data_IF_214262026112
#
_entry.id   IF_214262026112
#
_cell.length_a   1.000
_cell.length_b   1.000
_cell.length_c   1.000
_cell.angle_alpha   90.00
_cell.angle_beta   90.00
_cell.angle_gamma   90.00
#
_symmetry.space_group_name_H-M   'P 1'
#
loop_
_entity.id
_entity.type
_entity.pdbx_description
1 polymer ?
#
# COMPACT_ATOMS: atom_id res chain seq x y z
N UNK A 1 29.60 -0.67 -46.32
CA UNK A 1 29.06 -1.57 -45.49
C UNK A 1 28.90 -1.46 -43.96
N UNK A 2 30.03 -0.51 -42.97
CA UNK A 2 30.23 0.55 -42.32
C UNK A 2 29.17 1.17 -41.66
N UNK A 3 28.76 2.16 -42.88
CA UNK A 3 27.75 3.35 -42.05
C UNK A 3 26.17 2.43 -41.89
N UNK A 4 26.03 1.67 -43.01
CA UNK A 4 24.67 0.76 -42.66
C UNK A 4 24.34 0.38 -41.34
N UNK A 5 25.43 -0.24 -40.90
CA UNK A 5 25.36 -0.89 -39.50
C UNK A 5 25.38 -0.13 -38.26
N UNK A 6 26.43 0.44 -38.35
CA UNK A 6 26.05 2.13 -37.55
C UNK A 6 24.28 2.28 -37.24
N UNK A 7 23.83 2.72 -38.46
CA UNK A 7 22.51 3.12 -38.07
C UNK A 7 21.16 1.80 -38.41
N UNK A 8 21.32 1.09 -38.29
CA UNK A 8 20.75 0.05 -37.45
C UNK A 8 20.92 -0.37 -36.41
N UNK A 9 22.34 -0.41 -35.58
CA UNK A 9 22.67 0.07 -34.37
C UNK A 9 21.86 0.58 -33.43
N UNK A 10 22.36 2.31 -33.94
CA UNK A 10 21.43 3.25 -33.35
C UNK A 10 20.22 3.39 -33.28
N UNK A 11 19.54 2.33 -34.30
CA UNK A 11 17.93 2.28 -34.24
C UNK A 11 17.44 1.49 -33.25
N UNK A 12 18.32 0.31 -33.07
CA UNK A 12 17.64 -0.62 -31.76
C UNK A 12 18.24 -0.13 -30.76
N UNK A 13 19.51 1.26 -30.44
CA UNK A 13 19.31 1.02 -28.97
C UNK A 13 18.63 2.34 -28.76
N UNK A 14 17.89 3.19 -29.50
CA UNK A 14 16.64 4.10 -29.38
C UNK A 14 15.50 3.33 -29.48
N UNK A 15 15.22 2.38 -29.83
CA UNK A 15 14.10 1.62 -29.59
C UNK A 15 13.66 0.76 -28.19
N UNK A 16 14.76 0.60 -27.99
CA UNK A 16 14.98 -0.10 -26.54
C UNK A 16 15.04 0.87 -24.90
N UNK A 17 15.03 2.40 -25.56
CA UNK A 17 15.02 3.57 -24.11
C UNK A 17 13.06 3.50 -24.05
N UNK A 18 12.23 3.53 -25.39
CA UNK A 18 11.42 3.79 -25.56
C UNK A 18 10.09 2.91 -24.28
N UNK A 19 10.98 1.34 -23.88
CA UNK A 19 9.93 0.71 -23.10
C UNK A 19 9.98 1.63 -21.54
N UNK A 20 9.65 2.66 -21.09
CA UNK A 20 9.20 2.79 -19.96
C UNK A 20 7.78 2.59 -19.78
N UNK A 21 7.81 1.40 -18.84
CA UNK A 21 6.43 0.91 -18.57
C UNK A 21 5.64 2.12 -17.97
N UNK A 22 4.44 2.62 -18.89
CA UNK A 22 3.61 3.48 -18.14
C UNK A 22 2.80 2.31 -17.20
N UNK A 23 2.84 2.33 -16.02
CA UNK A 23 2.24 1.83 -14.63
C UNK A 23 1.74 3.07 -14.71
N UNK A 24 0.09 3.07 -15.05
CA UNK A 24 -0.95 3.56 -14.82
C UNK A 24 -1.35 3.70 -13.45
N UNK A 25 -1.00 4.57 -12.83
CA UNK A 25 -1.42 4.97 -11.22
C UNK A 25 -3.08 4.45 -11.44
N UNK A 26 -3.62 3.93 -9.94
CA UNK A 26 -5.43 3.68 -10.24
C UNK A 26 -5.44 4.32 -8.85
N UNK A 27 -6.52 5.78 -9.26
CA UNK A 27 -6.94 6.12 -8.14
C UNK A 27 -7.68 5.14 -7.19
N UNK A 28 -8.23 4.52 -6.24
CA UNK A 28 -9.00 3.93 -5.57
C UNK A 28 -9.37 4.60 -4.19
N UNK A 29 -11.06 4.27 -4.22
CA UNK A 29 -11.70 4.38 -2.92
C UNK A 29 -11.31 3.32 -1.85
N UNK A 30 -11.72 3.91 -0.50
CA UNK A 30 -11.75 2.64 0.66
C UNK A 30 -12.45 1.53 0.46
N UNK A 31 -13.59 1.60 -0.09
CA UNK A 31 -14.45 0.58 -0.63
C UNK A 31 -13.92 -0.39 -1.24
N UNK A 32 -12.45 -0.17 -2.65
CA UNK A 32 -12.02 -1.16 -2.94
C UNK A 32 -11.03 -2.25 -2.03
N UNK A 33 -10.48 -1.45 -0.51
CA UNK A 33 -10.29 -2.27 -0.21
C UNK A 33 -11.30 -3.59 0.90
N UNK A 34 -12.56 -2.87 0.96
CA UNK A 34 -13.73 -3.61 1.77
C UNK A 34 -13.41 -5.27 1.19
N UNK A 35 -13.16 -5.60 0.18
CA UNK A 35 -13.48 -6.95 -0.39
C UNK A 35 -12.50 -8.40 -0.06
N UNK A 36 -12.30 -8.37 1.41
CA UNK A 36 -11.44 -8.97 2.39
C UNK A 36 -12.69 -9.18 3.31
N UNK A 37 -12.30 -10.49 4.00
CA UNK A 37 -12.69 -11.28 5.01
C UNK A 37 -11.92 -11.45 6.12
N UNK A 38 -12.27 -11.63 7.75
CA UNK A 38 -11.58 -12.01 8.73
C UNK A 38 -11.96 -12.76 9.57
N UNK A 39 -10.95 -13.88 9.60
CA UNK A 39 -11.18 -15.21 10.47
C UNK A 39 -10.40 -15.10 11.65
N UNK A 40 -10.56 -15.36 12.93
CA UNK A 40 -9.98 -15.39 13.86
C UNK A 40 -9.53 -16.57 13.49
N UNK A 41 -8.00 -16.90 13.80
CA UNK A 41 -6.91 -17.98 13.49
C UNK A 41 -5.97 -18.24 14.72
N UNK A 42 -5.83 -19.05 14.90
CA UNK A 42 -4.53 -19.48 16.30
C UNK A 42 -3.61 -20.42 15.42
N UNK A 43 -2.08 -19.99 16.15
CA UNK A 43 -1.37 -20.86 15.78
C UNK A 43 -1.50 -22.68 15.42
N UNK A 44 -1.86 -22.22 16.81
CA UNK A 44 -1.91 -23.99 17.29
C UNK A 44 -3.11 -24.33 18.05
N UNK A 45 -3.50 -25.24 18.55
CA UNK A 45 -4.95 -25.10 19.41
C UNK A 45 -4.73 -25.04 20.47
N UNK A 46 -3.33 -25.03 21.31
CA UNK A 46 -2.98 -24.60 22.56
C UNK A 46 -2.16 -23.35 22.49
N UNK A 47 -2.47 -22.51 21.54
CA UNK A 47 -1.94 -20.96 20.79
C UNK A 47 -2.68 -20.09 22.58
N UNK A 48 -2.26 -19.19 22.91
CA UNK A 48 -2.84 -18.47 24.04
C UNK A 48 -2.97 -17.25 23.25
N UNK A 49 -2.11 -16.79 21.92
CA UNK A 49 -2.94 -15.73 21.20
C UNK A 49 -3.41 -16.09 19.62
N UNK A 50 -4.31 -15.56 19.31
CA UNK A 50 -5.35 -16.00 18.21
C UNK A 50 -4.64 -14.11 17.23
N UNK A 51 -4.83 -14.69 15.64
CA UNK A 51 -4.75 -13.44 14.86
C UNK A 51 -5.49 -13.31 13.89
N UNK A 52 -6.15 -12.56 13.22
CA UNK A 52 -6.89 -11.85 12.31
C UNK A 52 -6.26 -12.52 10.47
N UNK A 53 -7.11 -13.78 10.77
CA UNK A 53 -6.25 -14.36 9.29
C UNK A 53 -7.42 -13.53 8.05
N UNK A 54 -6.86 -13.33 6.82
CA UNK A 54 -7.74 -12.32 5.81
C UNK A 54 -7.64 -13.22 4.36
N UNK A 55 -8.48 -13.32 4.37
CA UNK A 55 -8.98 -13.93 3.11
C UNK A 55 -9.35 -12.89 1.81
N UNK A 56 -8.64 -12.49 0.95
CA UNK A 56 -9.26 -11.60 0.28
C UNK A 56 -9.79 -11.62 -1.15
N UNK A 57 -10.79 -11.10 -1.42
CA UNK A 57 -11.51 -10.82 -2.57
C UNK A 57 -11.10 -10.96 -4.28
N UNK A 58 -11.35 -11.29 -4.86
CA UNK A 58 -10.73 -11.51 -6.50
C UNK A 58 -10.24 -9.68 -7.17
N UNK A 59 -11.27 -8.63 -6.48
CA UNK A 59 -11.07 -7.25 -6.87
C UNK A 59 -10.18 -6.78 -6.11
N UNK A 60 -9.84 -6.91 -4.83
CA UNK A 60 -8.24 -6.35 -4.70
C UNK A 60 -7.26 -7.37 -4.52
N UNK A 61 -7.01 -8.38 -4.40
CA UNK A 61 -5.76 -9.52 -5.30
C UNK A 61 -5.74 -8.60 -6.99
N UNK A 62 -6.24 -8.31 -7.51
CA UNK A 62 -5.96 -7.79 -8.81
C UNK A 62 -4.90 -6.22 -8.63
N UNK A 63 -5.15 -5.80 -7.80
CA UNK A 63 -4.88 -4.23 -7.34
C UNK A 63 -3.21 -4.93 -6.21
N UNK A 64 -3.11 -6.05 -5.41
CA UNK A 64 -1.94 -6.61 -5.46
C UNK A 64 -1.08 -6.26 -6.43
N UNK A 65 0.15 -5.58 -5.91
CA UNK A 65 1.65 -5.37 -6.49
C UNK A 65 1.41 -4.26 -7.10
N UNK A 66 0.60 -3.37 -7.86
CA UNK A 66 -0.29 -1.99 -8.60
C UNK A 66 0.64 -0.85 -7.64
N UNK A 67 0.56 -0.19 -8.45
CA UNK A 67 0.98 1.47 -8.07
C UNK A 67 -0.80 1.76 -7.94
N UNK A 68 -1.21 2.21 -6.74
CA UNK A 68 -2.46 3.09 -6.27
C UNK A 68 -2.05 4.24 -5.74
N UNK A 69 -3.37 5.17 -5.84
CA UNK A 69 -3.43 6.08 -5.11
C UNK A 69 -4.63 6.36 -3.76
N UNK A 70 -4.89 7.10 -3.03
CA UNK A 70 -5.80 6.42 -1.93
C UNK A 70 -5.25 8.06 -0.71
N UNK A 71 -6.47 8.56 -0.67
CA UNK A 71 -6.99 9.39 0.39
C UNK A 71 -7.15 9.08 1.91
N UNK A 72 -6.90 9.97 2.95
CA UNK A 72 -7.24 9.10 3.86
C UNK A 72 -6.67 10.69 4.90
N UNK A 73 -6.92 9.66 6.29
CA UNK A 73 -6.50 10.85 7.71
C UNK A 73 -4.95 9.99 8.09
N UNK A 74 -4.35 10.72 8.35
CA UNK A 74 -2.93 10.07 9.14
C UNK A 74 -2.89 9.87 10.46
N UNK A 75 -2.64 8.84 10.62
CA UNK A 75 -2.28 8.33 12.47
C UNK A 75 -1.23 7.95 12.52
N UNK A 76 -0.01 9.41 13.03
CA UNK A 76 1.41 8.44 13.70
C UNK A 76 0.87 7.40 14.68
N UNK A 77 1.89 6.68 14.30
CA UNK A 77 1.89 5.27 15.50
C UNK A 77 2.84 5.46 16.49
N UNK A 78 3.80 6.66 16.15
CA UNK A 78 5.21 6.24 17.31
C UNK A 78 5.29 8.18 17.39
N UNK A 79 5.53 7.79 18.93
CA UNK A 79 6.09 9.32 19.33
C UNK A 79 7.36 10.06 18.51
N UNK A 80 7.76 9.73 18.10
CA UNK A 80 9.15 10.07 16.80
C UNK A 80 8.26 10.54 15.28
N UNK A 81 7.06 10.31 15.21
CA UNK A 81 6.31 9.97 13.89
C UNK A 81 7.43 9.67 12.85
N UNK A 82 7.99 8.08 12.55
CA UNK A 82 8.47 7.64 12.04
C UNK A 82 7.85 6.83 10.95
N UNK A 83 6.84 5.47 12.14
CA UNK A 83 5.53 5.04 11.39
C UNK A 83 4.19 5.93 11.51
N UNK A 84 3.59 5.54 9.96
CA UNK A 84 2.55 6.23 9.85
C UNK A 84 1.11 4.84 9.08
N UNK A 85 0.08 5.10 9.81
CA UNK A 85 -1.09 4.40 9.31
C UNK A 85 -1.67 5.92 8.42
N UNK A 86 -2.20 5.47 7.51
CA UNK A 86 -3.72 6.15 6.65
C UNK A 86 -4.90 4.93 6.60
N UNK A 87 -5.71 6.04 7.36
CA UNK A 87 -7.28 5.20 7.52
C UNK A 87 -8.47 6.31 6.95
N UNK A 88 -9.13 5.44 6.77
CA UNK A 88 -10.49 6.46 6.12
C UNK A 88 -10.72 6.63 6.92
N UNK A 89 -11.10 7.18 8.40
CA UNK A 89 -11.65 7.17 9.32
C UNK A 89 -10.75 8.43 9.97
N UNK A 90 -11.16 9.44 10.48
CA UNK A 90 -10.42 10.18 11.80
C UNK A 90 -10.32 9.65 12.95
N UNK A 91 -8.95 9.78 13.44
CA UNK A 91 -8.13 9.13 15.02
C UNK A 91 -9.54 8.53 16.00
N UNK A 92 -10.26 9.28 16.39
CA UNK A 92 -10.89 9.15 17.29
C UNK A 92 -12.20 8.23 17.36
N UNK A 93 -12.15 7.54 15.57
CA UNK A 93 -13.21 6.57 14.67
C UNK A 93 -12.64 5.49 14.08
N UNK A 94 -11.54 5.33 14.28
CA UNK A 94 -10.78 4.71 13.29
C UNK A 94 -10.65 3.42 13.72
N UNK A 95 -9.42 2.20 13.34
CA UNK A 95 -9.83 1.13 13.70
C UNK A 95 -9.24 0.60 15.43
N UNK A 96 -8.13 1.68 15.16
CA UNK A 96 -7.36 1.30 16.77
C UNK A 96 -8.12 1.95 18.15
N UNK A 97 -9.30 2.81 17.81
CA UNK A 97 -10.04 3.11 18.78
C UNK A 97 -11.35 2.98 18.87
N UNK A 98 -11.51 1.29 17.99
CA UNK A 98 -12.47 0.10 18.02
C UNK A 98 -13.87 0.69 17.10
N UNK A 99 -13.55 1.75 16.46
CA UNK A 99 -15.04 2.70 15.56
C UNK A 99 -15.04 1.95 14.06
N UNK A 100 -13.88 1.40 13.48
CA UNK A 100 -13.68 0.94 12.47
C UNK A 100 -12.96 -0.80 12.41
N UNK A 101 -13.68 -1.73 10.90
CA UNK A 101 -12.56 -2.89 11.01
C UNK A 101 -11.12 -2.67 10.15
N UNK A 102 -10.18 -3.86 10.21
CA UNK A 102 -9.14 -3.47 9.94
C UNK A 102 -8.58 -3.07 8.28
N UNK A 103 -9.74 -3.76 7.54
CA UNK A 103 -10.06 -3.15 6.15
C UNK A 103 -10.02 -1.58 6.00
N UNK A 104 -9.91 -0.44 7.38
CA UNK A 104 -10.52 0.80 7.04
C UNK A 104 -8.71 1.04 7.59
N UNK A 105 -7.70 0.39 7.48
CA UNK A 105 -6.30 1.40 7.91
C UNK A 105 -5.12 0.61 6.85
N UNK A 106 -4.54 1.17 6.16
CA UNK A 106 -3.42 0.52 5.80
C UNK A 106 -1.67 1.25 6.26
N UNK A 107 -0.83 0.68 6.63
CA UNK A 107 0.04 0.78 7.20
C UNK A 107 1.36 1.81 5.90
N UNK A 108 1.78 2.83 5.81
CA UNK A 108 2.12 3.31 5.18
C UNK A 108 4.28 2.87 5.31
N UNK A 109 4.82 2.25 4.22
CA UNK A 109 5.95 2.18 4.27
C UNK A 109 6.54 3.08 3.33
N UNK A 110 6.60 4.30 3.50
CA UNK A 110 7.42 5.65 2.90
C UNK A 110 8.79 5.62 2.42
N UNK A 111 9.06 6.23 1.31
CA UNK A 111 10.40 6.15 0.73
C UNK A 111 11.17 7.25 1.19
N UNK A 112 12.28 6.76 1.58
CA UNK A 112 13.05 7.55 2.32
C UNK A 112 13.19 9.00 2.07
N UNK A 113 13.44 9.17 1.01
CA UNK A 113 12.84 10.72 0.44
C UNK A 113 11.61 11.45 0.60
N UNK A 114 10.59 11.20 0.76
CA UNK A 114 9.38 11.20 1.10
C UNK A 114 9.22 11.56 2.87
N UNK A 115 10.06 11.21 3.43
CA UNK A 115 9.94 10.92 4.72
C UNK A 115 9.67 12.43 5.52
N UNK A 116 8.34 12.88 5.99
CA UNK A 116 8.51 13.76 6.76
C UNK A 116 7.27 13.88 7.87
N UNK A 117 6.92 15.01 8.80
CA UNK A 117 6.42 14.61 9.70
C UNK A 117 4.65 15.15 9.26
N UNK A 118 3.79 14.31 9.92
CA UNK A 118 2.37 14.71 9.86
C UNK A 118 1.60 14.87 11.27
N UNK A 119 0.69 15.93 11.23
CA UNK A 119 -0.05 16.07 12.20
C UNK A 119 -1.51 14.29 12.16
N UNK A 120 -1.34 14.39 13.54
CA UNK A 120 -2.98 13.27 13.39
C UNK A 120 -4.07 14.14 12.75
N UNK A 121 -4.73 13.27 12.03
CA UNK A 121 -6.20 13.52 11.53
C UNK A 121 -5.59 14.78 9.83
N UNK A 122 -4.38 14.71 9.89
CA UNK A 122 -4.03 15.54 8.45
C UNK A 122 -4.51 14.60 7.12
N UNK A 123 -5.65 15.17 6.54
CA UNK A 123 -6.26 14.54 5.36
C UNK A 123 -4.81 15.18 4.37
N UNK A 124 -3.98 13.71 3.36
CA UNK A 124 -3.29 13.44 2.74
C UNK A 124 -3.81 12.42 1.52
N UNK A 125 -3.26 12.45 0.45
CA UNK A 125 -3.55 11.63 -0.73
C UNK A 125 -1.88 11.09 -1.00
N UNK A 126 -2.13 9.76 -0.79
CA UNK A 126 -0.68 8.33 -0.86
C UNK A 126 -0.49 8.06 -2.24
N UNK A 127 0.30 7.63 -3.21
CA UNK A 127 0.44 7.07 -4.34
C UNK A 127 1.67 5.70 -3.88
N UNK A 128 1.78 4.46 -4.17
CA UNK A 128 2.17 3.51 -3.71
C UNK A 128 2.57 2.15 -4.05
N UNK A 129 2.75 1.01 -4.02
CA UNK A 129 2.26 -0.39 -4.24
C UNK A 129 1.71 -0.91 -3.62
N UNK A 130 0.84 -1.13 -3.51
CA UNK A 130 -0.36 -2.41 -3.02
C UNK A 130 0.15 -3.65 -2.42
N UNK A 131 0.46 -3.90 -1.46
CA UNK A 131 0.83 -5.08 -0.58
C UNK A 131 -0.74 -5.96 0.52
N UNK A 132 -0.62 -6.94 0.06
CA UNK A 132 -1.72 -7.53 0.70
C UNK A 132 -1.11 -8.75 1.20
N UNK A 133 -1.42 -8.10 3.06
CA UNK A 133 -0.86 -9.35 4.34
C UNK A 133 -2.07 -10.65 4.81
N UNK A 134 -1.77 -11.56 4.46
CA UNK A 134 -2.64 -12.42 4.74
C UNK A 134 -2.60 -12.66 6.36
N UNK A 135 -1.12 -13.04 6.87
CA UNK A 135 -0.93 -14.00 7.91
C UNK A 135 0.30 -13.35 8.79
N UNK A 136 1.17 -12.17 8.27
CA UNK A 136 2.37 -11.56 9.10
C UNK A 136 1.63 -11.10 10.61
N UNK A 137 1.77 -10.93 11.38
CA UNK A 137 1.18 -10.48 12.75
C UNK A 137 1.87 -8.97 12.78
N UNK A 138 3.16 -8.79 12.79
CA UNK A 138 3.72 -7.56 12.61
C UNK A 138 3.60 -6.38 11.39
N UNK A 139 2.66 -6.77 11.09
CA UNK A 139 2.04 -5.89 9.58
C UNK A 139 0.66 -5.68 9.30
N UNK A 140 0.30 -4.24 9.11
CA UNK A 140 -1.32 -4.60 8.84
C UNK A 140 -1.97 -5.36 7.71
N UNK A 141 -3.03 -5.80 7.62
CA UNK A 141 -3.55 -5.83 6.45
C UNK A 141 -3.32 -5.61 5.39
N UNK A 142 -2.94 -4.26 4.91
CA UNK A 142 -2.91 -3.30 3.57
C UNK A 142 -1.09 -3.13 3.76
N UNK A 143 -0.36 -2.58 3.23
CA UNK A 143 1.18 -2.29 3.47
C UNK A 143 1.04 -1.58 1.66
N UNK A 144 0.93 0.10 1.94
CA UNK A 144 1.39 0.63 0.72
C UNK A 144 2.87 1.14 0.44
N UNK A 145 3.68 0.23 -0.08
CA UNK A 145 4.42 0.43 -0.06
C UNK A 145 5.44 1.10 -1.07
N UNK A 146 6.75 2.04 -1.02
CA UNK A 146 7.11 3.03 -1.42
C UNK A 146 6.65 4.34 -1.75
N UNK A 147 5.59 4.53 -0.25
CA UNK A 147 4.61 5.62 -0.41
C UNK A 147 4.90 6.78 -0.30
N UNK A 148 4.65 7.74 -1.01
CA UNK A 148 4.86 8.87 -1.05
C UNK A 148 3.64 10.09 -1.13
N UNK A 149 3.87 10.67 -0.98
CA UNK A 149 3.05 11.69 -1.04
C UNK A 149 2.39 12.79 -2.23
N UNK A 150 0.55 12.78 -2.71
CA UNK A 150 0.69 13.45 -3.98
C UNK A 150 0.97 15.06 -4.05
#
# INVERSE_FOLDING_TARGET
>A
MKKEQLILLSFFIFLSVLSSSLFAQTNIGWISLADVTFEEKKETEDAILSYNHATFGKAIQKLAGKEISITGYMIPMDPMGITYVLSRNPNSTCFFCGGAGPETVLQLNMKPSAIKRYNTDDRVAFKGILQLNEKDINSLTYVLEEAEEL
#
